data_IF_617460515942
#
_entry.id   IF_617460515942
#
_cell.length_a   1.000
_cell.length_b   1.000
_cell.length_c   1.000
_cell.angle_alpha   90.00
_cell.angle_beta   90.00
_cell.angle_gamma   90.00
#
_symmetry.space_group_name_H-M   'P 1'
#
loop_
_entity.id
_entity.type
_entity.pdbx_description
1 polymer ?
#
# COMPACT_ATOMS: atom_id res chain seq x y z
N UNK A 1 -34.65 -24.33 -62.75
CA UNK A 1 -35.57 -23.93 -61.61
C UNK A 1 -34.89 -23.90 -59.74
N UNK A 2 -34.39 -22.42 -59.91
CA UNK A 2 -33.47 -21.46 -59.26
C UNK A 2 -34.39 -21.46 -57.76
N UNK A 3 -33.37 -22.32 -56.94
CA UNK A 3 -33.11 -22.79 -55.65
C UNK A 3 -32.46 -21.12 -55.15
N UNK A 4 -32.43 -20.14 -54.47
CA UNK A 4 -31.27 -19.28 -53.36
C UNK A 4 -31.20 -20.03 -52.44
N UNK A 5 -29.77 -20.11 -52.11
CA UNK A 5 -29.70 -20.90 -50.88
C UNK A 5 -29.60 -19.08 -49.62
N UNK A 6 -30.07 -19.44 -49.27
CA UNK A 6 -29.93 -18.07 -47.75
C UNK A 6 -28.58 -18.58 -46.87
N UNK A 7 -27.52 -17.90 -47.39
CA UNK A 7 -26.53 -17.93 -46.24
C UNK A 7 -26.98 -17.14 -45.10
N UNK A 8 -27.36 -17.99 -44.12
CA UNK A 8 -27.52 -16.94 -42.63
C UNK A 8 -25.91 -17.17 -42.45
N UNK A 9 -25.56 -15.73 -42.24
CA UNK A 9 -24.27 -15.47 -41.76
C UNK A 9 -24.78 -14.96 -39.71
N UNK A 10 -24.42 -15.97 -39.19
CA UNK A 10 -24.48 -16.09 -37.72
C UNK A 10 -23.58 -15.39 -37.24
N UNK A 11 -23.50 -13.93 -37.03
CA UNK A 11 -22.68 -13.03 -36.25
C UNK A 11 -22.74 -13.68 -34.87
N UNK A 12 -21.57 -14.12 -34.42
CA UNK A 12 -21.34 -14.53 -32.97
C UNK A 12 -20.75 -13.19 -32.40
N UNK A 13 -21.42 -12.44 -31.65
CA UNK A 13 -21.11 -11.45 -30.68
C UNK A 13 -20.18 -11.81 -29.70
N UNK A 14 -18.81 -11.89 -29.80
CA UNK A 14 -18.00 -12.47 -28.51
C UNK A 14 -17.99 -11.22 -27.60
N UNK A 15 -18.73 -11.05 -26.79
CA UNK A 15 -18.63 -10.39 -25.22
C UNK A 15 -17.68 -10.91 -24.96
N UNK A 16 -16.29 -10.56 -25.20
CA UNK A 16 -15.00 -10.51 -24.36
C UNK A 16 -15.39 -9.63 -22.97
N UNK A 17 -15.30 -10.41 -21.99
CA UNK A 17 -15.84 -10.03 -21.01
C UNK A 17 -14.70 -9.45 -20.52
N UNK A 18 -14.47 -7.75 -20.33
CA UNK A 18 -12.95 -7.71 -19.49
C UNK A 18 -13.55 -8.13 -18.24
N UNK A 19 -12.42 -9.61 -17.68
CA UNK A 19 -12.61 -9.01 -16.25
C UNK A 19 -11.79 -8.36 -15.92
N UNK A 20 -12.40 -7.16 -15.48
CA UNK A 20 -11.61 -5.77 -14.50
C UNK A 20 -11.82 -6.55 -13.55
N UNK A 21 -10.15 -6.93 -13.55
CA UNK A 21 -9.77 -7.69 -11.93
C UNK A 21 -9.71 -6.29 -10.72
N UNK A 22 -11.20 -6.40 -10.54
CA UNK A 22 -10.66 -5.15 -8.86
C UNK A 22 -9.33 -5.20 -8.22
N UNK A 23 -8.54 -4.58 -8.88
CA UNK A 23 -7.34 -4.44 -8.62
C UNK A 23 -7.49 -4.19 -6.85
N UNK A 24 -7.63 -5.50 -5.87
CA UNK A 24 -7.03 -4.64 -4.22
C UNK A 24 -6.43 -3.96 -3.88
N UNK A 25 -4.97 -4.38 -5.03
CA UNK A 25 -3.76 -3.66 -5.27
C UNK A 25 -3.86 -2.03 -5.62
N UNK A 26 -4.75 -1.82 -5.91
CA UNK A 26 -4.08 -0.41 -6.37
C UNK A 26 -3.82 0.84 -5.15
N UNK A 27 -2.80 1.80 -5.60
CA UNK A 27 -2.08 2.96 -4.37
C UNK A 27 -3.45 3.25 -3.70
N UNK A 28 -4.64 3.67 -4.37
CA UNK A 28 -4.94 4.71 -3.28
C UNK A 28 -6.15 3.70 -1.95
N UNK A 29 -6.29 1.93 -2.62
CA UNK A 29 -6.89 1.36 -2.01
C UNK A 29 -5.79 0.85 -0.67
N UNK A 30 -4.65 0.82 -0.56
CA UNK A 30 -3.92 0.67 0.08
C UNK A 30 -3.20 1.92 1.00
N UNK A 31 -3.58 2.63 0.25
CA UNK A 31 -2.92 3.67 1.43
C UNK A 31 -4.66 4.30 2.31
N UNK A 32 -5.57 3.99 1.37
CA UNK A 32 -6.79 4.06 2.33
C UNK A 32 -6.80 2.90 3.62
N UNK A 33 -6.21 1.49 3.73
CA UNK A 33 -6.41 1.03 4.69
C UNK A 33 -5.56 0.97 6.01
N UNK A 34 -4.60 2.34 5.06
CA UNK A 34 -3.42 2.38 6.60
C UNK A 34 -3.69 3.45 6.80
N UNK A 35 -4.53 4.78 6.47
CA UNK A 35 -4.80 5.97 6.91
C UNK A 35 -5.73 6.26 8.03
N UNK A 36 -4.98 6.83 8.76
CA UNK A 36 -5.82 7.14 10.29
C UNK A 36 -5.39 8.88 9.83
N UNK A 37 -6.66 9.97 10.22
CA UNK A 37 -6.86 10.52 10.16
C UNK A 37 -6.24 11.46 11.35
N UNK A 38 -6.04 10.69 12.92
CA UNK A 38 -5.47 11.17 14.31
C UNK A 38 -4.02 10.88 13.82
N UNK A 39 -3.57 10.18 13.47
CA UNK A 39 -1.96 10.00 13.09
C UNK A 39 -1.72 11.01 12.40
N UNK A 40 -2.16 11.40 11.38
CA UNK A 40 -2.00 12.58 10.11
C UNK A 40 -2.34 13.99 10.58
N UNK A 41 -3.36 14.44 11.86
CA UNK A 41 -3.33 15.49 12.49
C UNK A 41 -2.27 15.44 13.46
N UNK A 42 -1.77 14.59 14.29
CA UNK A 42 -0.95 14.74 15.33
C UNK A 42 0.40 14.85 14.20
N UNK A 43 0.53 14.58 13.29
CA UNK A 43 2.09 14.29 12.17
C UNK A 43 2.15 15.75 12.03
N UNK A 44 0.97 16.37 11.45
CA UNK A 44 1.25 17.96 11.51
C UNK A 44 1.04 18.73 12.59
N UNK A 45 0.78 18.74 13.01
CA UNK A 45 0.97 19.73 14.74
C UNK A 45 2.25 19.44 15.39
N UNK A 46 3.28 18.65 14.49
CA UNK A 46 4.43 18.31 15.31
C UNK A 46 5.27 17.94 13.87
N UNK A 47 5.23 18.54 13.06
CA UNK A 47 5.80 18.72 12.00
C UNK A 47 6.90 17.70 11.28
N UNK A 48 5.81 16.10 11.67
CA UNK A 48 6.18 15.02 10.93
C UNK A 48 5.83 15.23 9.35
N UNK A 49 6.32 14.06 8.78
CA UNK A 49 6.12 13.08 7.21
C UNK A 49 5.49 12.16 8.05
N UNK A 50 3.95 11.75 6.99
CA UNK A 50 3.33 10.25 7.31
C UNK A 50 3.69 9.98 5.97
N UNK A 51 4.41 8.19 5.72
CA UNK A 51 4.43 7.53 4.74
C UNK A 51 3.97 6.50 5.06
N UNK A 52 2.98 6.06 3.53
CA UNK A 52 2.45 4.82 3.14
C UNK A 52 3.50 3.76 2.15
N UNK A 53 3.43 2.81 2.46
CA UNK A 53 4.57 1.88 1.99
C UNK A 53 3.82 0.85 1.54
N UNK A 54 4.01 0.37 0.27
CA UNK A 54 3.23 -1.35 -0.05
C UNK A 54 4.16 -2.39 0.95
N UNK A 55 3.81 -3.77 0.98
CA UNK A 55 4.29 -4.74 1.20
C UNK A 55 3.89 -5.74 0.14
N UNK A 56 5.43 -6.14 0.04
CA UNK A 56 5.68 -6.99 -1.11
C UNK A 56 6.13 -8.33 -0.77
N UNK A 57 5.58 -9.45 -1.75
CA UNK A 57 6.34 -10.60 -0.56
C UNK A 57 5.14 -11.63 -0.22
N UNK A 58 4.83 -12.16 0.36
CA UNK A 58 3.53 -13.23 1.05
C UNK A 58 4.22 -13.12 2.51
N UNK A 59 3.58 -12.41 2.97
CA UNK A 59 2.84 -13.15 4.79
C UNK A 59 1.71 -13.18 5.01
N UNK A 60 1.41 -13.94 5.84
CA UNK A 60 0.26 -14.17 6.91
C UNK A 60 -0.40 -13.22 7.64
N UNK A 61 -1.54 -13.06 7.15
CA UNK A 61 -2.31 -12.11 8.42
C UNK A 61 -2.50 -13.03 9.01
N UNK A 62 -1.55 -12.74 10.76
CA UNK A 62 -1.37 -13.41 11.58
C UNK A 62 -1.35 -12.60 12.71
N UNK A 63 -1.92 -12.30 14.22
CA UNK A 63 -1.34 -11.27 15.14
C UNK A 63 0.26 -11.46 15.35
N UNK A 64 1.03 -12.44 14.70
CA UNK A 64 2.33 -12.31 15.40
C UNK A 64 3.02 -11.86 14.34
N UNK A 65 2.70 -11.59 12.59
CA UNK A 65 2.96 -11.08 11.85
C UNK A 65 2.59 -9.71 11.77
N UNK A 66 1.74 -8.97 12.33
CA UNK A 66 1.18 -8.00 12.53
C UNK A 66 2.43 -7.22 13.38
N UNK A 67 2.56 -7.88 14.28
CA UNK A 67 3.48 -7.27 15.96
C UNK A 67 4.78 -7.48 15.28
N UNK A 68 5.24 -8.31 14.64
CA UNK A 68 6.79 -7.94 13.43
C UNK A 68 6.67 -6.58 13.08
N UNK A 69 5.60 -6.76 11.84
CA UNK A 69 5.75 -5.62 11.04
C UNK A 69 5.55 -4.10 12.06
N UNK A 70 5.12 -3.79 13.04
CA UNK A 70 5.07 -2.78 13.93
C UNK A 70 6.29 -2.44 14.83
N UNK A 71 6.90 -3.97 15.06
CA UNK A 71 7.99 -3.63 15.85
C UNK A 71 9.04 -3.40 15.01
N UNK A 72 9.54 -3.96 13.81
CA UNK A 72 10.23 -3.28 12.21
C UNK A 72 9.99 -1.67 12.35
N UNK A 73 8.90 -1.28 12.14
CA UNK A 73 8.37 0.12 11.72
C UNK A 73 8.80 0.85 13.01
N UNK A 74 8.65 0.56 13.53
CA UNK A 74 8.63 1.17 15.41
C UNK A 74 10.54 1.43 15.03
N UNK A 75 11.29 0.47 14.88
CA UNK A 75 13.02 0.82 14.72
C UNK A 75 13.12 1.24 13.66
N UNK A 76 12.40 1.22 12.85
CA UNK A 76 12.61 2.29 11.82
C UNK A 76 12.75 4.03 11.66
N UNK A 77 12.12 3.77 13.10
CA UNK A 77 11.92 5.51 13.43
C UNK A 77 10.20 6.31 13.60
N UNK A 78 9.04 4.88 13.36
CA UNK A 78 8.00 5.72 13.79
C UNK A 78 7.94 6.42 14.94
N UNK A 79 7.09 7.09 15.02
CA UNK A 79 6.77 7.93 16.12
C UNK A 79 5.54 7.03 17.01
N UNK A 80 5.45 7.58 18.16
CA UNK A 80 4.77 6.36 19.20
C UNK A 80 3.55 6.25 18.41
N UNK A 81 2.69 5.26 18.49
CA UNK A 81 1.41 4.90 18.02
C UNK A 81 1.18 5.16 16.93
N UNK A 82 2.09 5.80 15.75
CA UNK A 82 1.72 6.07 14.49
C UNK A 82 1.65 5.20 13.30
N UNK A 83 2.77 3.64 13.90
CA UNK A 83 2.41 2.45 12.86
C UNK A 83 1.31 2.19 12.49
N UNK A 84 0.62 1.85 11.81
CA UNK A 84 -0.77 0.79 10.86
C UNK A 84 -0.07 0.01 10.28
N UNK A 85 -0.55 -1.32 9.89
CA UNK A 85 -0.23 -2.15 9.07
C UNK A 85 -1.87 -3.14 8.81
N UNK A 86 -1.85 -3.53 7.51
CA UNK A 86 -3.28 -3.76 6.79
C UNK A 86 -2.92 -4.95 6.05
N UNK A 87 -2.06 -6.05 6.48
CA UNK A 87 -1.53 -7.28 5.85
C UNK A 87 -2.78 -7.73 4.24
N UNK A 88 -4.22 -7.90 4.79
CA UNK A 88 -4.79 -8.37 3.36
C UNK A 88 -4.99 -7.28 2.46
N UNK A 89 -4.30 -5.82 2.75
CA UNK A 89 -4.23 -4.97 1.51
C UNK A 89 -3.05 -4.75 1.36
N UNK A 90 -1.84 -5.47 1.85
CA UNK A 90 -0.27 -5.17 1.72
C UNK A 90 -0.01 -3.97 1.91
N UNK A 91 -0.44 -3.12 2.71
CA UNK A 91 0.24 -2.00 3.48
C UNK A 91 0.39 -1.67 4.42
N UNK A 92 1.34 -0.56 5.05
CA UNK A 92 1.82 -0.46 6.39
C UNK A 92 1.79 0.55 5.91
N UNK A 93 1.96 1.84 7.47
CA UNK A 93 2.08 3.47 7.44
C UNK A 93 2.92 4.03 8.73
N UNK A 94 3.47 4.91 8.56
CA UNK A 94 4.28 5.23 10.26
C UNK A 94 4.19 6.79 9.70
N UNK A 95 4.36 7.69 10.84
CA UNK A 95 5.19 8.72 10.46
C UNK A 95 6.16 9.87 11.45
N UNK A 96 7.50 9.45 10.39
CA UNK A 96 8.67 9.94 11.23
C UNK A 96 8.68 11.56 11.44
N UNK A 97 10.10 11.76 11.88
CA UNK A 97 10.80 13.27 12.06
C UNK A 97 11.37 13.51 10.79
N UNK A 98 11.47 14.35 9.45
CA UNK A 98 11.89 14.86 8.43
C UNK A 98 13.27 15.05 9.19
N UNK A 99 13.60 15.96 10.34
CA UNK A 99 14.76 16.91 11.11
C UNK A 99 15.74 15.89 11.11
N UNK A 100 15.08 14.52 11.38
CA UNK A 100 16.38 13.52 12.15
C UNK A 100 16.56 12.59 11.05
N UNK A 101 15.80 11.74 9.68
CA UNK A 101 16.04 10.82 8.91
C UNK A 101 15.34 11.37 7.55
N UNK A 102 15.49 10.55 6.59
CA UNK A 102 15.13 10.47 5.75
C UNK A 102 14.07 8.89 5.35
N UNK A 103 12.89 9.44 3.51
CA UNK A 103 12.22 8.68 4.03
C UNK A 103 13.14 7.46 3.63
N UNK A 104 13.64 7.13 2.47
CA UNK A 104 14.91 6.47 2.38
C UNK A 104 15.34 5.42 3.17
N UNK A 105 15.97 6.17 4.17
CA UNK A 105 16.72 5.68 5.46
C UNK A 105 15.64 4.59 6.56
N UNK A 106 14.20 5.26 6.41
CA UNK A 106 12.91 5.02 7.01
C UNK A 106 12.48 3.47 6.65
N UNK A 107 12.97 3.10 4.91
CA UNK A 107 12.41 2.16 4.43
C UNK A 107 13.49 1.21 4.45
N UNK A 108 14.70 1.78 4.30
CA UNK A 108 16.13 0.88 4.38
C UNK A 108 16.40 0.26 6.03
N UNK A 109 15.78 0.88 6.96
CA UNK A 109 15.87 -0.06 8.19
C UNK A 109 14.48 -0.46 8.22
N UNK A 110 13.57 -0.20 7.90
CA UNK A 110 11.86 -0.95 7.77
C UNK A 110 12.27 -2.95 7.23
N UNK A 111 13.01 -2.59 6.45
CA UNK A 111 13.33 -3.64 5.45
C UNK A 111 14.87 -4.63 6.28
N UNK A 112 14.92 -4.04 6.73
CA UNK A 112 16.11 -4.86 7.54
C UNK A 112 15.54 -5.35 8.60
N UNK A 113 14.57 -4.71 9.34
CA UNK A 113 13.94 -4.98 10.58
C UNK A 113 12.94 -6.16 9.77
N UNK A 114 12.31 -6.36 8.76
CA UNK A 114 11.70 -7.43 7.99
C UNK A 114 12.28 -8.52 7.31
N UNK A 115 13.72 -8.78 7.12
CA UNK A 115 14.28 -9.54 6.77
C UNK A 115 13.88 -11.16 6.13
N UNK A 116 13.78 -11.35 8.00
CA UNK A 116 13.05 -12.56 8.63
C UNK A 116 11.63 -13.14 8.29
N UNK A 117 11.04 -12.05 7.66
CA UNK A 117 9.73 -12.51 7.36
C UNK A 117 9.27 -12.71 5.83
N UNK A 118 10.63 -12.49 4.99
CA UNK A 118 10.21 -12.80 3.17
C UNK A 118 10.01 -11.65 2.92
N UNK A 119 9.73 -10.52 3.12
CA UNK A 119 9.06 -9.46 2.55
C UNK A 119 9.70 -7.93 2.03
N UNK A 120 9.48 -7.44 1.18
CA UNK A 120 9.98 -5.97 1.79
C UNK A 120 8.88 -4.74 1.13
N UNK A 121 8.99 -3.76 1.86
CA UNK A 121 8.54 -2.65 1.74
C UNK A 121 8.95 -1.50 0.91
N UNK A 122 7.80 -0.58 0.43
CA UNK A 122 8.46 0.47 -0.42
C UNK A 122 7.50 1.68 -0.74
N UNK A 123 7.99 3.01 -0.99
CA UNK A 123 7.20 4.17 -0.56
C UNK A 123 6.26 4.10 -1.79
N UNK A 124 4.87 4.23 -1.50
CA UNK A 124 3.46 4.48 -2.13
C UNK A 124 3.42 5.88 -1.97
N UNK A 125 3.03 6.61 -1.33
CA UNK A 125 2.72 8.13 -0.88
C UNK A 125 3.42 8.53 0.39
N UNK A 126 3.56 9.85 0.68
CA UNK A 126 3.89 10.54 1.45
C UNK A 126 3.07 11.75 1.65
N UNK A 127 2.41 11.94 2.93
CA UNK A 127 2.17 12.92 3.82
C UNK A 127 3.05 13.91 4.02
N UNK A 128 3.15 14.80 3.80
CA UNK A 128 4.78 16.13 4.01
C UNK A 128 4.05 16.57 5.35
N UNK A 129 4.79 17.42 6.27
CA UNK A 129 4.70 18.08 7.18
C UNK A 129 3.97 19.11 6.95
N UNK A 130 3.85 19.91 6.02
CA UNK A 130 2.61 20.34 5.56
C UNK A 130 1.36 20.10 5.27
N UNK A 131 1.07 18.66 5.43
CA UNK A 131 -0.07 18.20 5.06
C UNK A 131 -0.30 18.06 3.42
N UNK A 132 0.14 17.99 2.75
CA UNK A 132 0.22 17.78 1.25
C UNK A 132 0.63 16.66 1.01
N UNK A 133 -0.45 15.32 0.38
CA UNK A 133 0.09 14.37 -0.45
C UNK A 133 0.53 14.24 -1.21
N UNK A 134 1.82 13.55 -1.60
CA UNK A 134 2.79 13.78 -2.84
C UNK A 134 3.17 12.00 -2.96
N UNK A 135 3.91 11.96 -4.44
CA UNK A 135 4.49 11.08 -4.45
C UNK A 135 5.68 10.85 -3.62
N UNK A 136 6.30 9.56 -3.50
CA UNK A 136 7.43 9.41 -2.48
C UNK A 136 9.07 10.35 -3.32
#
# INVERSE_FOLDING_TARGET
>A
MNHPIRLAIATVLALSGMNAAACGYCIEDRVAAVYDQKVVDRSRASHRTVAFLSIEGSVRDDAASRRAFIAALQRAGAADGSARVALPNAACSLAFDPARTSLDKVVAAANRGLAGQGVVVAPLRVIDAGGKMREP
#
